data_IF_312649621948
#
_entry.id   IF_312649621948
#
_cell.length_a   1.000
_cell.length_b   1.000
_cell.length_c   1.000
_cell.angle_alpha   90.00
_cell.angle_beta   90.00
_cell.angle_gamma   90.00
#
_symmetry.space_group_name_H-M   'P 1'
#
loop_
_entity.id
_entity.type
_entity.pdbx_description
1 polymer ?
#
# COMPACT_ATOMS: atom_id res chain seq x y z
N UNK A 1 -41.15 23.57 32.00
CA UNK A 1 -39.69 23.86 31.48
C UNK A 1 -38.77 23.25 32.54
N UNK A 2 -39.25 22.02 33.35
CA UNK A 2 -37.90 21.26 33.90
C UNK A 2 -37.79 20.21 32.71
N UNK A 3 -38.81 19.52 31.89
CA UNK A 3 -38.21 18.66 31.38
C UNK A 3 -37.73 18.65 29.49
N UNK A 4 -37.52 20.45 29.31
CA UNK A 4 -36.59 21.06 28.04
C UNK A 4 -35.42 20.77 28.61
N UNK A 5 -35.22 21.42 29.66
CA UNK A 5 -33.60 21.61 30.22
C UNK A 5 -33.06 19.62 30.03
N UNK A 6 -33.52 18.83 30.39
CA UNK A 6 -32.76 17.53 30.17
C UNK A 6 -32.98 17.25 29.29
N UNK A 7 -33.33 17.38 28.19
CA UNK A 7 -32.74 17.32 26.54
C UNK A 7 -31.49 18.00 26.23
N UNK A 8 -31.11 19.38 27.15
CA UNK A 8 -30.46 20.11 26.16
C UNK A 8 -28.94 19.54 27.29
N UNK A 9 -28.99 18.77 28.51
CA UNK A 9 -27.67 18.52 29.66
C UNK A 9 -27.31 17.09 28.91
N UNK A 10 -26.07 17.50 27.81
CA UNK A 10 -25.21 16.07 28.06
C UNK A 10 -24.92 15.64 29.27
N UNK A 11 -24.99 14.21 29.35
CA UNK A 11 -25.31 13.24 30.83
C UNK A 11 -23.21 13.75 30.71
N UNK A 12 -22.52 13.53 32.14
CA UNK A 12 -21.00 13.83 32.10
C UNK A 12 -20.58 11.75 31.68
N UNK A 13 -21.31 11.23 31.66
CA UNK A 13 -20.38 10.15 30.86
C UNK A 13 -20.61 10.11 29.12
N UNK A 14 -21.48 10.97 28.49
CA UNK A 14 -21.33 11.11 27.45
C UNK A 14 -20.60 12.37 26.65
N UNK A 15 -20.29 12.96 27.75
CA UNK A 15 -19.24 14.34 27.52
C UNK A 15 -18.05 13.34 27.73
N UNK A 16 -17.49 12.80 28.57
CA UNK A 16 -16.51 12.00 29.08
C UNK A 16 -15.94 10.89 27.72
N UNK A 17 -17.71 10.22 27.37
CA UNK A 17 -17.20 9.43 26.00
C UNK A 17 -16.72 9.92 24.78
N UNK A 18 -17.25 11.78 24.71
CA UNK A 18 -17.24 12.35 23.10
C UNK A 18 -15.61 12.80 23.62
N UNK A 19 -15.00 13.42 24.40
CA UNK A 19 -13.46 14.35 24.57
C UNK A 19 -12.61 12.84 24.19
N UNK A 20 -12.75 11.63 24.76
CA UNK A 20 -12.25 10.63 24.93
C UNK A 20 -11.94 9.85 23.61
N UNK A 21 -13.24 9.71 22.91
CA UNK A 21 -13.12 9.22 21.52
C UNK A 21 -12.84 9.68 20.25
N UNK A 22 -13.29 11.09 20.75
CA UNK A 22 -13.10 12.14 19.99
C UNK A 22 -11.34 12.44 19.54
N UNK A 23 -10.88 12.74 20.81
CA UNK A 23 -9.41 12.95 20.68
C UNK A 23 -9.01 11.19 20.02
N UNK A 24 -9.25 10.08 20.21
CA UNK A 24 -8.86 8.81 19.98
C UNK A 24 -8.62 9.06 18.31
N UNK A 25 -10.10 9.95 17.64
CA UNK A 25 -11.04 9.74 16.28
C UNK A 25 -9.46 11.00 15.34
N UNK A 26 -9.41 11.97 16.45
CA UNK A 26 -8.59 13.00 15.78
C UNK A 26 -7.16 12.53 15.52
N UNK A 27 -6.80 11.59 16.39
CA UNK A 27 -5.03 10.95 16.81
C UNK A 27 -5.32 9.66 15.72
N UNK A 28 -6.35 9.02 15.35
CA UNK A 28 -5.96 8.22 14.16
C UNK A 28 -6.45 8.61 12.94
N UNK A 29 -7.09 9.88 12.85
CA UNK A 29 -7.30 10.58 11.42
C UNK A 29 -5.93 11.07 10.64
N UNK A 30 -4.93 11.77 11.85
CA UNK A 30 -4.10 12.01 11.77
C UNK A 30 -2.84 11.13 11.30
N UNK A 31 -3.27 9.74 12.23
CA UNK A 31 -1.97 8.86 11.61
C UNK A 31 -2.60 8.19 10.57
N UNK A 32 -3.39 8.16 10.03
CA UNK A 32 -3.56 7.72 8.84
C UNK A 32 -3.24 8.59 7.45
N UNK A 33 -2.76 9.85 7.77
CA UNK A 33 -2.25 11.03 6.81
C UNK A 33 -0.80 11.13 6.99
N UNK A 34 0.03 10.59 8.27
CA UNK A 34 0.82 10.64 8.71
C UNK A 34 1.91 9.54 8.76
N UNK A 35 1.62 7.93 8.20
CA UNK A 35 1.58 6.89 8.54
C UNK A 35 2.88 6.56 7.04
N UNK A 36 3.35 6.31 6.80
CA UNK A 36 4.52 5.67 5.98
C UNK A 36 3.71 4.35 5.50
N UNK A 37 3.69 3.52 6.57
CA UNK A 37 3.22 2.37 5.81
C UNK A 37 1.51 2.17 5.62
N UNK A 38 1.58 1.99 4.23
CA UNK A 38 -0.01 1.89 4.08
C UNK A 38 -0.64 1.00 4.44
N UNK A 39 -0.75 0.10 5.21
CA UNK A 39 -0.98 -1.11 5.75
C UNK A 39 -1.55 -0.31 7.32
N UNK A 40 -0.98 0.61 8.09
CA UNK A 40 -0.29 0.84 9.35
C UNK A 40 -1.69 2.20 9.26
N UNK A 41 -1.56 2.99 8.17
CA UNK A 41 -2.36 3.96 7.49
C UNK A 41 -4.04 3.57 7.57
N UNK A 42 -4.71 2.33 7.17
CA UNK A 42 -5.58 2.04 6.93
C UNK A 42 -6.39 1.37 8.01
N UNK A 43 -5.32 0.41 9.23
CA UNK A 43 -5.59 0.32 10.27
C UNK A 43 -6.33 1.35 11.22
N UNK A 44 -5.66 2.07 10.76
CA UNK A 44 -5.58 3.56 11.91
C UNK A 44 -7.51 4.13 11.43
N UNK A 45 -7.18 4.20 9.93
CA UNK A 45 -8.80 4.53 9.25
C UNK A 45 -9.70 3.57 9.80
N UNK A 46 -9.40 2.44 9.77
CA UNK A 46 -10.58 1.35 10.42
C UNK A 46 -11.14 1.64 11.52
N UNK A 47 -9.99 2.25 12.64
CA UNK A 47 -10.42 2.25 14.10
C UNK A 47 -11.11 3.99 13.94
N UNK A 48 -10.74 4.52 13.52
CA UNK A 48 -11.70 5.74 13.36
C UNK A 48 -13.29 5.87 12.66
N UNK A 49 -13.26 4.49 11.51
CA UNK A 49 -14.50 4.42 11.54
C UNK A 49 -15.34 3.64 12.48
N UNK A 50 -14.61 2.72 13.07
CA UNK A 50 -15.05 2.29 14.57
C UNK A 50 -15.49 2.98 15.31
N UNK A 51 -14.87 4.14 16.08
CA UNK A 51 -15.49 5.02 16.38
C UNK A 51 -16.20 6.25 16.30
N UNK A 52 -16.19 6.60 15.04
CA UNK A 52 -17.29 7.38 14.29
C UNK A 52 -18.83 6.99 14.28
N UNK A 53 -18.58 5.42 14.31
CA UNK A 53 -19.98 4.16 14.41
C UNK A 53 -20.45 4.23 15.65
N UNK A 54 -19.31 4.45 16.53
CA UNK A 54 -19.72 4.55 18.18
C UNK A 54 -19.99 5.52 18.24
N UNK A 55 -20.18 6.69 17.93
CA UNK A 55 -20.64 8.20 18.33
C UNK A 55 -21.95 7.94 17.76
N UNK A 56 -22.32 7.82 16.17
CA UNK A 56 -23.39 7.26 15.77
C UNK A 56 -24.68 6.82 16.37
N UNK A 57 -24.45 5.59 17.14
CA UNK A 57 -24.46 5.04 18.38
C UNK A 57 -25.26 5.50 19.16
N UNK A 58 -24.09 6.43 19.75
CA UNK A 58 -24.65 7.35 21.12
C UNK A 58 -25.10 8.41 20.71
N UNK A 59 -25.83 9.03 19.74
CA UNK A 59 -26.40 9.77 19.15
C UNK A 59 -27.84 9.27 18.95
N UNK A 60 -27.83 8.42 18.67
CA UNK A 60 -29.64 7.07 18.93
C UNK A 60 -29.28 7.21 17.14
N UNK A 61 -28.69 7.30 16.37
CA UNK A 61 -28.50 6.83 15.12
C UNK A 61 -28.22 5.26 15.00
N UNK A 62 -29.30 4.53 15.55
CA UNK A 62 -28.50 3.31 15.32
C UNK A 62 -28.23 2.28 14.42
N UNK A 63 -29.42 2.69 13.07
CA UNK A 63 -28.99 1.88 11.64
C UNK A 63 -27.63 2.48 11.07
N UNK A 64 -27.43 4.16 11.10
CA UNK A 64 -26.46 4.44 10.21
C UNK A 64 -24.95 4.27 10.87
N UNK A 65 -25.58 3.92 12.55
CA UNK A 65 -23.81 3.18 13.30
C UNK A 65 -23.71 1.66 12.53
N UNK A 66 -24.57 1.05 12.63
CA UNK A 66 -24.46 0.02 12.38
C UNK A 66 -24.10 -0.81 10.92
N UNK A 67 -24.80 0.11 9.85
CA UNK A 67 -24.20 0.04 8.62
C UNK A 67 -23.01 0.76 8.40
N UNK A 68 -22.13 1.70 9.35
CA UNK A 68 -21.19 2.33 9.33
C UNK A 68 -20.29 0.89 9.76
N UNK A 69 -20.62 0.09 10.43
CA UNK A 69 -19.33 -0.92 11.12
C UNK A 69 -19.46 -2.01 9.71
N UNK A 70 -20.25 -2.63 8.90
CA UNK A 70 -20.78 -3.39 8.19
C UNK A 70 -19.82 -2.65 6.88
N UNK A 71 -20.65 -1.73 6.78
CA UNK A 71 -20.18 -1.45 5.03
C UNK A 71 -18.56 -0.98 4.92
N UNK A 72 -18.39 0.15 6.06
CA UNK A 72 -17.06 0.77 5.71
C UNK A 72 -16.10 0.26 6.42
N UNK A 73 -16.92 -0.09 7.66
CA UNK A 73 -15.50 -0.89 8.55
C UNK A 73 -14.86 -2.25 7.97
N UNK A 74 -16.07 -3.07 7.75
CA UNK A 74 -16.75 -4.37 7.62
C UNK A 74 -15.84 -4.79 5.82
N UNK A 75 -16.37 -4.00 4.89
CA UNK A 75 -16.33 -3.96 3.56
C UNK A 75 -15.42 -3.38 2.84
N UNK A 76 -15.56 -1.94 3.02
CA UNK A 76 -14.56 -0.89 1.93
C UNK A 76 -13.19 -1.12 2.69
N UNK A 77 -13.47 -1.01 3.80
CA UNK A 77 -11.38 -1.29 4.72
C UNK A 77 -10.76 -2.70 4.87
N UNK A 78 -11.58 -3.95 4.31
CA UNK A 78 -11.10 -5.00 3.80
C UNK A 78 -10.36 -5.14 2.88
N UNK A 79 -11.73 -4.52 2.16
CA UNK A 79 -11.03 -4.47 0.19
C UNK A 79 -9.88 -3.37 0.62
N UNK A 80 -9.67 -2.71 0.65
CA UNK A 80 -8.71 -1.42 0.89
C UNK A 80 -7.27 -1.77 1.10
N UNK A 81 -7.33 -2.89 2.55
CA UNK A 81 -6.31 -3.68 3.02
C UNK A 81 -5.98 -4.53 2.18
N UNK A 82 -6.84 -5.65 1.64
CA UNK A 82 -6.10 -6.77 1.01
C UNK A 82 -5.77 -5.95 -0.37
N UNK A 83 -6.22 -4.77 -1.25
CA UNK A 83 -5.63 -4.29 -2.05
C UNK A 83 -4.42 -3.52 -1.98
N UNK A 84 -4.07 -3.23 -0.74
CA UNK A 84 -2.85 -2.66 -0.04
C UNK A 84 -1.86 -3.54 0.09
N UNK A 85 -1.84 -4.36 0.48
CA UNK A 85 -1.17 -5.84 0.84
C UNK A 85 -1.24 -6.36 -0.34
N UNK A 86 -2.06 -6.84 -1.68
CA UNK A 86 -1.55 -7.74 -2.58
C UNK A 86 -0.52 -6.61 -3.47
N UNK A 87 -0.15 -5.14 -3.69
CA UNK A 87 0.06 -4.27 -4.11
C UNK A 87 1.81 -4.48 -4.02
N UNK A 88 1.68 -4.64 -2.60
CA UNK A 88 3.22 -4.67 -1.71
C UNK A 88 3.81 -3.34 -1.49
N UNK A 89 3.31 -2.97 -1.45
CA UNK A 89 3.70 -1.01 -1.92
C UNK A 89 4.76 -1.00 -0.44
N UNK A 90 6.12 -1.19 -0.48
CA UNK A 90 7.12 -1.04 0.24
C UNK A 90 7.37 0.62 -0.20
N UNK A 91 7.44 1.43 0.87
CA UNK A 91 7.03 2.79 0.70
C UNK A 91 8.67 3.31 0.96
N UNK A 92 9.01 3.38 0.15
CA UNK A 92 10.16 4.04 -0.02
C UNK A 92 10.32 5.21 -0.96
N UNK A 93 9.33 5.84 -1.17
CA UNK A 93 9.36 7.04 -1.62
C UNK A 93 10.07 7.70 -0.90
N UNK A 94 11.09 8.27 -1.45
CA UNK A 94 12.47 9.88 -1.54
C UNK A 94 11.24 10.64 -0.88
N UNK A 95 11.57 11.30 0.23
CA UNK A 95 11.24 12.75 0.23
C UNK A 95 11.57 13.99 -0.52
N UNK A 96 11.56 13.56 -1.82
CA UNK A 96 12.34 14.43 -3.19
C UNK A 96 11.05 15.02 -3.36
N UNK A 97 10.66 16.66 -3.29
CA UNK A 97 10.04 17.39 -3.50
C UNK A 97 9.87 17.34 -5.52
N UNK A 98 9.10 16.77 -5.95
CA UNK A 98 8.96 17.40 -7.17
C UNK A 98 8.54 18.53 -7.31
N UNK A 99 8.03 19.14 -6.50
CA UNK A 99 7.49 21.10 -6.77
C UNK A 99 8.02 21.62 -5.25
N UNK A 100 9.37 22.40 -5.79
CA UNK A 100 9.45 22.73 -4.40
C UNK A 100 8.34 23.87 -4.19
N UNK A 101 8.37 23.82 -2.52
CA UNK A 101 7.27 24.53 -1.54
C UNK A 101 6.01 23.31 -1.66
N UNK A 102 5.44 22.65 -2.39
CA UNK A 102 4.26 21.95 -2.60
C UNK A 102 4.03 21.26 -0.70
N UNK A 103 4.69 21.18 -0.14
CA UNK A 103 4.39 20.55 1.11
C UNK A 103 4.05 21.69 2.25
N UNK A 104 4.44 23.23 1.88
CA UNK A 104 3.97 24.15 3.04
C UNK A 104 2.91 24.96 2.29
N UNK A 105 2.54 24.72 0.97
CA UNK A 105 1.48 25.24 0.59
C UNK A 105 -0.11 24.36 0.71
N UNK A 106 0.54 23.33 0.62
CA UNK A 106 -0.57 22.01 1.33
C UNK A 106 -1.23 22.52 2.77
N UNK A 107 -0.19 22.52 3.34
CA UNK A 107 0.13 22.93 4.89
C UNK A 107 -0.96 24.03 5.30
N UNK A 108 -0.92 25.22 4.56
CA UNK A 108 -1.48 26.63 4.65
C UNK A 108 -2.32 26.30 3.92
N UNK A 109 -2.63 25.49 3.25
CA UNK A 109 -3.87 25.43 2.59
C UNK A 109 -4.93 24.67 3.76
N UNK A 110 -4.48 23.89 3.75
CA UNK A 110 -5.26 22.62 4.65
C UNK A 110 -5.86 23.31 6.38
N UNK A 111 -5.09 23.66 7.09
CA UNK A 111 -4.90 24.56 7.95
C UNK A 111 -5.72 25.87 7.79
N UNK A 112 -5.90 26.33 6.53
CA UNK A 112 -6.67 27.73 6.15
C UNK A 112 -7.94 27.10 6.14
N UNK A 113 -8.17 26.25 5.16
CA UNK A 113 -9.59 25.31 5.59
C UNK A 113 -10.30 24.77 6.28
N UNK A 114 -9.25 24.34 7.39
CA UNK A 114 -9.55 23.56 9.06
C UNK A 114 -10.17 25.52 9.70
N UNK A 115 -9.68 26.36 9.77
CA UNK A 115 -9.76 27.99 10.39
C UNK A 115 -11.40 28.01 9.54
N UNK A 116 -11.22 28.22 8.54
CA UNK A 116 -12.53 28.63 8.07
C UNK A 116 -13.78 27.16 8.47
N UNK A 117 -13.66 26.75 7.96
CA UNK A 117 -14.62 25.28 8.67
C UNK A 117 -14.87 25.86 10.15
N UNK A 118 -14.02 25.88 11.07
CA UNK A 118 -14.26 26.25 12.35
C UNK A 118 -14.84 27.17 12.78
N UNK A 119 -14.72 28.46 12.12
CA UNK A 119 -14.82 29.70 11.97
C UNK A 119 -16.66 29.93 11.50
N UNK A 120 -16.39 29.12 10.12
CA UNK A 120 -17.86 28.93 10.25
C UNK A 120 -18.72 28.13 10.54
N UNK A 121 -18.57 27.02 10.99
CA UNK A 121 -19.26 26.54 12.48
C UNK A 121 -19.75 26.94 13.46
N UNK A 122 -18.49 27.91 13.97
CA UNK A 122 -18.86 28.32 15.31
C UNK A 122 -19.62 30.14 15.17
N UNK A 123 -20.27 30.60 13.85
CA UNK A 123 -20.56 31.36 13.48
C UNK A 123 -21.90 31.63 13.42
N UNK A 124 -22.06 29.88 12.89
CA UNK A 124 -23.50 29.49 12.37
C UNK A 124 -24.30 29.16 13.89
N UNK A 125 -25.22 29.95 14.10
CA UNK A 125 -25.91 30.29 14.96
C UNK A 125 -26.71 29.15 15.40
N UNK A 126 -26.22 27.95 15.50
CA UNK A 126 -26.86 26.44 15.89
C UNK A 126 -27.88 26.49 17.47
N UNK A 127 -28.80 27.92 17.62
CA UNK A 127 -29.39 28.16 18.91
C UNK A 127 -30.65 26.68 18.97
N UNK A 128 -30.69 26.14 18.35
CA UNK A 128 -31.56 25.17 18.58
C UNK A 128 -31.15 23.89 18.18
N UNK A 129 -31.72 22.88 19.11
CA UNK A 129 -31.32 21.26 18.94
C UNK A 129 -32.20 20.40 18.96
N UNK A 130 -32.71 20.19 17.81
CA UNK A 130 -33.79 19.54 17.70
C UNK A 130 -33.99 18.13 17.94
N UNK A 131 -32.81 17.51 17.78
CA UNK A 131 -32.61 16.15 18.61
C UNK A 131 -32.98 15.29 16.75
N UNK A 132 -33.10 13.76 17.98
CA UNK A 132 -33.29 12.90 16.40
C UNK A 132 -34.69 12.13 17.51
N UNK A 133 -35.36 12.85 18.48
CA UNK A 133 -36.18 11.91 19.31
C UNK A 133 -37.49 12.06 18.46
N UNK A 134 -37.84 12.96 17.48
CA UNK A 134 -39.26 13.28 16.95
C UNK A 134 -38.97 12.37 15.50
N UNK A 135 -37.94 12.47 14.41
CA UNK A 135 -37.74 11.51 13.50
C UNK A 135 -37.29 10.06 14.12
N UNK A 136 -37.06 9.72 14.96
CA UNK A 136 -36.67 8.22 15.43
C UNK A 136 -37.88 7.29 16.15
N UNK A 137 -39.66 8.21 16.08
CA UNK A 137 -40.40 7.87 16.93
C UNK A 137 -40.95 6.49 16.60
N UNK A 138 -40.90 6.34 15.59
CA UNK A 138 -41.75 4.79 14.73
C UNK A 138 -40.26 4.20 14.29
N UNK A 139 -39.15 4.20 15.08
CA UNK A 139 -37.99 3.21 14.46
C UNK A 139 -37.05 4.39 13.54
N UNK A 140 -35.49 4.12 13.84
CA UNK A 140 -34.75 4.53 12.59
C UNK A 140 -34.94 3.82 10.93
N UNK A 141 -34.97 2.36 11.41
CA UNK A 141 -34.90 1.83 9.81
C UNK A 141 -36.63 2.28 9.20
N UNK A 142 -37.27 2.08 10.04
CA UNK A 142 -38.97 2.37 9.31
C UNK A 142 -38.79 3.88 8.68
N UNK A 143 -38.36 4.67 9.57
CA UNK A 143 -38.41 5.91 9.50
C UNK A 143 -37.56 6.72 7.81
N UNK A 144 -36.33 5.91 7.86
CA UNK A 144 -35.70 6.14 6.72
C UNK A 144 -35.95 5.26 5.37
N UNK A 145 -36.57 3.86 6.27
CA UNK A 145 -37.04 3.33 4.91
C UNK A 145 -38.39 4.39 4.07
N UNK A 146 -39.12 4.82 5.01
CA UNK A 146 -40.07 5.54 4.57
C UNK A 146 -39.57 7.01 3.52
N UNK A 147 -39.14 7.58 4.10
CA UNK A 147 -37.95 8.27 3.58
C UNK A 147 -37.53 7.86 1.71
N UNK A 148 -36.89 6.76 2.00
CA UNK A 148 -35.92 6.35 0.54
C UNK A 148 -36.91 6.03 0.09
N UNK A 149 -38.26 5.55 -0.20
CA UNK A 149 -39.13 4.60 -0.59
C UNK A 149 -39.88 5.83 -1.40
N UNK A 150 -40.19 6.79 -0.59
CA UNK A 150 -41.09 8.02 -0.73
C UNK A 150 -40.88 9.44 -1.73
N UNK A 151 -39.48 10.16 -0.61
CA UNK A 151 -39.23 11.33 -1.34
C UNK A 151 -37.89 11.12 -1.82
N UNK A 152 -37.00 9.73 -1.51
CA UNK A 152 -36.01 9.91 -2.38
C UNK A 152 -35.46 8.61 -3.56
N UNK A 153 -36.73 8.39 -3.74
CA UNK A 153 -36.95 7.19 -4.55
C UNK A 153 -36.05 7.36 -5.84
N UNK A 154 -35.86 8.14 -7.21
CA UNK A 154 -34.91 8.96 -7.13
C UNK A 154 -33.22 8.95 -7.28
N UNK A 155 -33.12 9.10 -5.87
CA UNK A 155 -31.81 9.06 -5.90
C UNK A 155 -31.53 7.54 -5.17
N UNK A 156 -32.15 7.21 -4.25
CA UNK A 156 -32.23 5.63 -4.31
C UNK A 156 -31.55 4.79 -6.00
N UNK A 157 -32.69 5.05 -6.54
CA UNK A 157 -32.59 4.31 -8.24
C UNK A 157 -31.14 4.53 -8.74
N UNK A 158 -31.07 6.11 -8.53
CA UNK A 158 -29.64 6.31 -9.37
C UNK A 158 -28.22 5.92 -8.46
N UNK A 159 -28.48 5.84 -6.86
CA UNK A 159 -27.53 5.12 -6.26
C UNK A 159 -27.40 3.44 -6.86
N UNK A 160 -28.52 2.86 -7.23
CA UNK A 160 -28.55 1.55 -7.49
C UNK A 160 -27.96 1.36 -8.92
N UNK A 161 -28.12 2.36 -10.12
CA UNK A 161 -27.17 2.04 -10.96
C UNK A 161 -26.27 2.61 -11.05
N UNK A 162 -25.48 3.46 -10.15
CA UNK A 162 -23.92 3.51 -9.85
C UNK A 162 -23.69 2.29 -9.29
N UNK A 163 -24.02 1.71 -8.40
CA UNK A 163 -23.66 0.31 -8.15
C UNK A 163 -23.63 -0.28 -9.38
N UNK A 164 -24.40 -0.80 -10.11
CA UNK A 164 -24.30 -1.68 -11.07
C UNK A 164 -22.91 -1.89 -11.92
N UNK A 165 -23.00 -0.05 -12.21
CA UNK A 165 -22.22 0.60 -13.30
C UNK A 165 -20.61 -0.05 -12.18
N UNK A 166 -20.30 0.23 -11.30
CA UNK A 166 -19.23 0.23 -10.44
C UNK A 166 -18.56 -1.08 -10.65
N UNK A 167 -19.73 -1.93 -10.81
CA UNK A 167 -19.84 -3.88 -10.56
C UNK A 167 -19.24 -4.20 -11.98
N UNK A 168 -19.97 -3.47 -12.91
CA UNK A 168 -18.92 -3.52 -14.22
C UNK A 168 -17.70 -3.30 -14.28
N UNK A 169 -17.65 -2.48 -14.22
CA UNK A 169 -16.39 -1.13 -13.94
C UNK A 169 -15.65 -2.01 -13.91
N UNK A 170 -15.47 -2.84 -12.87
CA UNK A 170 -14.70 -3.66 -11.84
C UNK A 170 -14.32 -4.25 -12.62
N UNK A 171 -15.32 -5.41 -12.84
CA UNK A 171 -15.20 -6.45 -14.18
C UNK A 171 -14.46 -6.25 -15.36
N UNK A 172 -14.42 -5.41 -16.32
CA UNK A 172 -14.19 -4.68 -17.37
C UNK A 172 -12.66 -4.59 -17.12
N UNK A 173 -12.08 -4.00 -16.23
CA UNK A 173 -10.91 -3.45 -15.30
C UNK A 173 -10.19 -4.54 -15.06
N UNK A 174 -10.58 -5.38 -14.49
CA UNK A 174 -10.05 -6.57 -14.11
C UNK A 174 -9.98 -8.09 -15.13
N UNK A 175 -10.63 -7.73 -16.00
CA UNK A 175 -10.54 -8.70 -16.92
C UNK A 175 -9.48 -8.53 -17.91
N UNK A 176 -8.57 -9.58 -18.29
CA UNK A 176 -7.23 -9.41 -18.89
C UNK A 176 -8.03 -11.03 -19.68
N UNK A 177 -8.96 -10.21 -21.15
CA UNK A 177 -8.56 -10.96 -22.30
C UNK A 177 -7.73 -11.59 -22.72
N UNK A 178 -7.82 -12.85 -23.13
CA UNK A 178 -6.21 -12.69 -23.53
C UNK A 178 -6.96 -13.16 -25.47
N UNK A 179 -6.35 -11.93 -25.88
CA UNK A 179 -6.43 -11.69 -27.29
C UNK A 179 -5.71 -12.88 -28.10
N UNK A 180 -4.61 -13.35 -27.68
CA UNK A 180 -4.26 -14.40 -28.60
C UNK A 180 -4.00 -15.31 -28.03
N UNK A 181 -4.29 -17.03 -28.72
CA UNK A 181 -4.04 -17.82 -27.90
C UNK A 181 -2.81 -18.43 -27.35
N UNK A 182 -2.81 -18.81 -26.48
CA UNK A 182 -1.64 -19.39 -25.88
C UNK A 182 -0.69 -20.01 -26.66
N UNK A 183 0.78 -19.65 -27.04
CA UNK A 183 0.87 -20.24 -28.30
C UNK A 183 1.73 -22.04 -27.66
N UNK A 184 1.54 -23.06 -28.18
CA UNK A 184 2.44 -23.93 -27.49
C UNK A 184 3.76 -24.12 -27.74
N UNK A 185 4.31 -25.33 -27.14
CA UNK A 185 5.72 -25.44 -27.15
C UNK A 185 6.29 -25.48 -28.26
N UNK A 186 5.49 -26.00 -29.88
CA UNK A 186 5.95 -26.59 -31.10
C UNK A 186 6.12 -25.14 -31.48
N UNK A 187 5.03 -24.81 -31.59
CA UNK A 187 5.02 -23.33 -32.12
C UNK A 187 6.23 -21.95 -31.55
N UNK A 188 6.21 -21.58 -30.37
CA UNK A 188 7.52 -21.29 -29.10
C UNK A 188 8.75 -21.68 -30.12
N UNK A 189 9.22 -23.10 -30.37
CA UNK A 189 10.66 -23.94 -30.81
C UNK A 189 10.39 -23.20 -32.01
N UNK A 190 9.51 -23.58 -32.99
CA UNK A 190 9.89 -23.08 -34.47
C UNK A 190 10.04 -21.56 -34.42
N UNK A 191 9.37 -20.67 -33.60
CA UNK A 191 9.09 -19.45 -33.72
C UNK A 191 10.75 -19.01 -33.60
N UNK A 192 11.50 -19.70 -32.33
CA UNK A 192 13.33 -19.75 -32.07
C UNK A 192 13.64 -19.74 -33.74
N UNK A 193 13.96 -20.85 -33.96
CA UNK A 193 14.43 -21.24 -34.78
C UNK A 193 14.43 -20.20 -36.14
N UNK A 194 13.23 -19.82 -36.62
CA UNK A 194 12.81 -18.65 -37.30
C UNK A 194 13.87 -17.85 -37.41
N UNK A 195 13.38 -17.04 -35.77
CA UNK A 195 14.16 -15.57 -35.77
C UNK A 195 15.35 -15.87 -35.63
N UNK A 196 16.20 -17.13 -35.53
CA UNK A 196 17.61 -17.49 -35.17
C UNK A 196 18.18 -16.69 -33.71
N UNK A 197 17.19 -16.38 -33.01
CA UNK A 197 17.55 -15.94 -31.40
C UNK A 197 17.47 -16.91 -30.57
N UNK A 198 18.43 -17.31 -29.88
CA UNK A 198 19.12 -18.59 -29.08
C UNK A 198 17.93 -19.92 -29.70
N UNK A 199 18.38 -20.23 -30.46
CA UNK A 199 17.71 -21.78 -30.63
C UNK A 199 17.62 -22.82 -29.74
N UNK A 200 18.95 -23.00 -29.02
CA UNK A 200 18.90 -23.95 -27.58
C UNK A 200 17.98 -23.17 -26.56
N UNK A 201 17.48 -24.24 -25.69
CA UNK A 201 17.07 -23.79 -24.40
C UNK A 201 17.80 -22.88 -23.41
N UNK A 202 17.14 -22.17 -22.88
CA UNK A 202 18.26 -21.13 -21.87
C UNK A 202 18.95 -21.80 -20.87
N UNK A 203 20.51 -21.58 -20.18
CA UNK A 203 21.32 -22.42 -19.08
C UNK A 203 20.40 -22.07 -17.90
N UNK A 204 20.75 -23.10 -17.33
CA UNK A 204 20.03 -23.20 -15.82
C UNK A 204 21.13 -22.36 -15.07
N UNK A 205 20.40 -21.82 -14.08
CA UNK A 205 20.84 -21.15 -12.87
C UNK A 205 21.89 -21.66 -12.52
N UNK A 206 23.10 -20.63 -12.02
CA UNK A 206 24.06 -21.34 -11.13
C UNK A 206 25.12 -22.60 -11.94
N UNK A 207 25.07 -22.44 -13.31
CA UNK A 207 26.01 -22.93 -14.11
C UNK A 207 27.42 -22.47 -14.08
N UNK A 208 28.40 -23.45 -13.35
CA UNK A 208 30.03 -22.86 -13.22
C UNK A 208 29.63 -22.30 -12.41
N UNK A 209 28.83 -21.87 -11.27
CA UNK A 209 29.18 -21.69 -10.12
C UNK A 209 28.78 -22.44 -8.57
N UNK A 210 29.15 -22.34 -7.25
CA UNK A 210 29.26 -23.23 -6.37
C UNK A 210 28.03 -23.47 -5.90
N UNK A 211 27.00 -22.65 -6.34
CA UNK A 211 25.57 -22.81 -5.85
C UNK A 211 24.59 -23.10 -7.01
N UNK A 212 23.75 -23.93 -7.04
CA UNK A 212 22.35 -23.48 -8.29
C UNK A 212 21.17 -23.41 -7.89
N UNK A 213 21.34 -21.93 -7.06
CA UNK A 213 20.08 -21.55 -6.69
C UNK A 213 19.69 -20.29 -7.83
N UNK A 214 18.13 -20.68 -7.82
CA UNK A 214 17.43 -19.33 -8.98
C UNK A 214 18.27 -18.41 -8.64
N UNK A 215 18.29 -17.73 -7.68
CA UNK A 215 18.85 -16.06 -7.68
C UNK A 215 20.18 -15.97 -7.89
N UNK A 216 20.53 -17.23 -8.52
CA UNK A 216 22.69 -17.51 -8.51
C UNK A 216 22.78 -17.51 -9.97
N UNK A 217 23.39 -16.35 -10.93
CA UNK A 217 24.04 -16.13 -11.80
C UNK A 217 24.78 -17.30 -12.35
N UNK A 218 24.55 -17.89 -13.41
CA UNK A 218 25.68 -18.97 -13.75
C UNK A 218 26.99 -18.00 -14.57
N UNK A 219 28.02 -18.46 -14.04
CA UNK A 219 29.27 -17.67 -14.72
C UNK A 219 29.95 -18.27 -15.93
N UNK A 220 30.14 -17.48 -16.62
CA UNK A 220 31.31 -16.98 -17.97
C UNK A 220 32.49 -17.67 -17.52
N UNK A 221 33.17 -18.12 -18.69
CA UNK A 221 34.69 -18.74 -18.71
C UNK A 221 35.65 -17.37 -18.16
N UNK A 222 34.92 -16.18 -18.30
CA UNK A 222 35.70 -15.29 -17.43
C UNK A 222 35.78 -14.91 -15.98
N UNK A 223 34.61 -15.70 -15.15
CA UNK A 223 34.16 -15.46 -13.69
C UNK A 223 33.11 -14.48 -14.11
N UNK A 224 32.87 -13.84 -14.99
CA UNK A 224 31.23 -12.43 -15.08
C UNK A 224 30.52 -13.82 -15.05
N UNK A 225 29.33 -12.61 -14.24
CA UNK A 225 28.17 -13.82 -14.48
C UNK A 225 27.11 -13.48 -15.52
N UNK A 226 26.64 -14.50 -15.97
CA UNK A 226 25.79 -14.86 -16.79
C UNK A 226 24.10 -14.37 -16.70
N UNK A 227 23.60 -13.19 -17.60
CA UNK A 227 22.71 -12.41 -17.42
C UNK A 227 21.34 -13.55 -17.93
N UNK A 228 21.87 -14.49 -18.78
CA UNK A 228 20.70 -15.42 -19.34
C UNK A 228 20.20 -16.56 -18.89
N UNK A 229 21.04 -16.43 -17.53
CA UNK A 229 20.89 -17.94 -16.76
C UNK A 229 20.01 -17.62 -15.54
N UNK A 230 19.63 -16.39 -15.33
CA UNK A 230 18.39 -16.18 -14.37
C UNK A 230 17.50 -15.31 -14.92
N UNK A 231 16.18 -15.63 -13.65
CA UNK A 231 15.23 -14.75 -14.26
C UNK A 231 15.47 -13.34 -14.77
N UNK A 232 14.69 -12.96 -15.61
CA UNK A 232 14.80 -11.65 -15.82
C UNK A 232 13.83 -10.72 -14.76
N UNK A 233 12.59 -11.48 -14.18
CA UNK A 233 12.04 -10.97 -12.95
C UNK A 233 12.49 -10.71 -11.86
N UNK A 234 13.57 -11.65 -11.12
CA UNK A 234 14.40 -11.98 -10.07
C UNK A 234 15.44 -10.28 -10.16
N UNK A 235 16.39 -10.50 -11.49
CA UNK A 235 17.42 -8.82 -11.96
C UNK A 235 16.07 -7.67 -11.65
N UNK A 236 15.40 -7.69 -12.11
CA UNK A 236 14.50 -6.39 -11.95
C UNK A 236 14.01 -5.98 -11.08
N UNK A 237 13.65 -6.97 -10.09
CA UNK A 237 13.85 -6.58 -8.45
C UNK A 237 15.21 -6.98 -7.71
N UNK A 238 16.15 -6.29 -8.23
CA UNK A 238 17.39 -6.54 -7.54
C UNK A 238 17.48 -8.00 -6.06
N UNK A 239 16.86 -8.96 -6.55
CA UNK A 239 17.01 -10.11 -5.84
C UNK A 239 18.07 -11.16 -5.96
N UNK A 240 19.15 -10.54 -7.32
CA UNK A 240 20.10 -11.63 -7.14
C UNK A 240 21.25 -11.72 -6.33
N UNK A 241 21.61 -12.66 -6.37
CA UNK A 241 22.95 -12.21 -5.69
C UNK A 241 24.14 -12.50 -6.20
N UNK A 242 24.90 -11.38 -5.92
CA UNK A 242 26.29 -11.22 -6.22
C UNK A 242 27.14 -12.43 -6.22
N UNK A 243 27.73 -13.08 -6.67
CA UNK A 243 28.59 -14.54 -6.33
C UNK A 243 29.46 -13.81 -6.91
N UNK A 244 30.13 -13.18 -7.39
CA UNK A 244 31.26 -12.52 -8.15
C UNK A 244 32.25 -11.90 -6.64
N UNK A 245 31.68 -10.84 -6.56
CA UNK A 245 31.89 -10.41 -5.29
C UNK A 245 32.57 -11.29 -3.81
N UNK A 246 31.28 -11.65 -3.52
CA UNK A 246 31.03 -12.96 -1.88
C UNK A 246 32.53 -14.17 -2.67
N UNK A 247 32.72 -14.48 -3.74
CA UNK A 247 34.05 -15.44 -4.36
C UNK A 247 35.39 -15.05 -4.03
N UNK A 248 35.26 -13.85 -4.79
CA UNK A 248 36.31 -13.05 -4.01
C UNK A 248 36.78 -12.48 -2.62
N UNK A 249 36.07 -12.24 -2.07
CA UNK A 249 35.63 -12.01 -0.37
C UNK A 249 36.44 -13.33 0.12
N UNK A 250 35.58 -14.26 -0.10
CA UNK A 250 36.35 -15.77 0.20
C UNK A 250 37.70 -16.23 -0.33
N UNK A 251 38.01 -16.26 -1.37
CA UNK A 251 39.70 -16.09 -1.74
C UNK A 251 40.23 -15.52 -1.09
N UNK A 252 40.14 -14.40 -0.53
CA UNK A 252 40.77 -13.37 0.88
C UNK A 252 41.02 -13.94 1.81
N UNK A 253 39.98 -14.02 1.89
CA UNK A 253 39.93 -14.62 3.39
C UNK A 253 40.47 -16.00 3.24
N UNK A 254 40.76 -16.65 2.40
CA UNK A 254 41.42 -18.42 2.49
C UNK A 254 43.26 -17.47 2.29
N UNK A 255 43.26 -16.78 1.19
CA UNK A 255 44.65 -16.45 1.14
C UNK A 255 45.05 -15.68 2.69
N UNK A 256 44.18 -14.66 3.36
CA UNK A 256 44.74 -14.47 4.65
C UNK A 256 44.93 -15.69 5.60
N UNK A 257 44.20 -16.51 5.86
CA UNK A 257 44.30 -17.78 6.35
C UNK A 257 45.66 -18.53 6.19
N UNK A 258 45.98 -18.57 4.92
CA UNK A 258 46.87 -19.38 4.67
C UNK A 258 48.42 -18.56 4.78
N UNK A 259 48.41 -17.35 4.78
CA UNK A 259 49.51 -16.21 5.05
C UNK A 259 49.78 -16.42 6.83
N UNK A 260 48.24 -16.56 7.25
CA UNK A 260 48.24 -16.53 9.09
C UNK A 260 48.99 -17.91 9.22
N UNK A 261 48.47 -19.21 8.66
CA UNK A 261 49.23 -20.14 8.79
C UNK A 261 50.64 -20.54 8.58
N UNK A 262 51.16 -20.09 7.89
CA UNK A 262 52.42 -19.76 6.83
C UNK A 262 53.88 -19.05 7.21
N UNK A 263 53.26 -18.14 8.19
CA UNK A 263 53.57 -17.10 9.08
C UNK A 263 54.54 -16.71 7.82
N UNK A 264 54.35 -16.11 6.41
CA UNK A 264 54.87 -15.57 5.56
C UNK A 264 54.65 -13.90 5.80
N UNK A 265 56.10 -13.50 6.48
CA UNK A 265 56.18 -12.01 6.36
C UNK A 265 55.93 -11.49 4.57
N UNK A 266 54.96 -10.24 4.29
CA UNK A 266 54.65 -9.81 3.56
C UNK A 266 55.69 -10.19 2.64
N UNK A 267 55.82 -10.70 0.96
CA UNK A 267 56.88 -10.68 -0.04
C UNK A 267 56.30 -8.83 -0.78
N UNK A 268 57.40 -8.43 -0.63
CA UNK A 268 56.83 -7.10 -1.45
C UNK A 268 56.34 -7.87 -3.01
N UNK A 269 54.81 -7.02 -3.42
CA UNK A 269 54.22 -7.51 -4.59
C UNK A 269 55.07 -7.38 -5.90
N UNK A 270 55.53 -8.23 -6.44
CA UNK A 270 56.28 -8.55 -7.42
C UNK A 270 55.84 -7.95 -9.08
N UNK A 271 56.53 -6.86 -8.74
CA UNK A 271 56.27 -5.84 -10.04
C UNK A 271 56.37 -6.49 -11.45
N UNK A 272 55.59 -7.37 -11.72
CA UNK A 272 55.65 -8.13 -13.02
C UNK A 272 55.07 -6.93 -14.07
N UNK A 273 55.87 -6.55 -14.73
CA UNK A 273 55.77 -5.50 -15.46
C UNK A 273 55.39 -6.06 -16.94
N UNK A 274 53.99 -6.18 -17.44
CA UNK A 274 53.62 -6.80 -18.89
C UNK A 274 54.51 -6.35 -19.86
N UNK A 275 55.01 -7.78 -20.75
CA UNK A 275 56.43 -7.48 -21.63
C UNK A 275 55.88 -5.83 -22.39
N UNK A 276 54.68 -5.33 -22.81
CA UNK A 276 54.23 -4.27 -23.65
C UNK A 276 55.10 -2.95 -23.08
N UNK A 277 55.01 -2.72 -21.78
CA UNK A 277 55.83 -1.86 -20.91
C UNK A 277 57.29 -1.65 -20.79
N UNK A 278 58.23 -2.58 -21.44
CA UNK A 278 59.59 -2.38 -21.76
C UNK A 278 60.13 -1.96 -22.99
N UNK A 279 59.48 -1.89 -24.30
CA UNK A 279 59.71 -1.49 -25.14
C UNK A 279 59.12 0.23 -25.21
N UNK A 280 59.71 1.15 -24.36
CA UNK A 280 59.80 2.33 -24.89
C UNK A 280 60.83 3.13 -24.56
#
# INVERSE_FOLDING_TARGET
MSAQLAAYSTSTGEAFQFWILGTVAVIGALCTVFMKKAVHSALCLAGTMIILAVFYLANGAYFLGVVQIIVYTGAIMMLFLFVVMLVGVTAADSLRETIKGQRWLALLCGLGFGILLVAGIGNASLKEFNGLGQANANGNVEGLATLIFTKYVFAFEITGALLITATVGAMLLTHRERTERAKTQRELSEQRVREGKHVPPLPAPGVYARHNAVDIAGLLPDGTPSDLTVSKTLRERGQIRDVSAEALNDLRALEQRAEERLERTAIEPSTFKRPEEASK
#
